data_IF_332842349372
#
_entry.id   IF_332842349372
#
_cell.length_a   1.000
_cell.length_b   1.000
_cell.length_c   1.000
_cell.angle_alpha   90.00
_cell.angle_beta   90.00
_cell.angle_gamma   90.00
#
_symmetry.space_group_name_H-M   'P 1'
#
loop_
_entity.id
_entity.type
_entity.pdbx_description
1 polymer ?
#
# COMPACT_ATOMS: atom_id res chain seq x y z
N UNK A 1 -12.58 -5.61 1.82
CA UNK A 1 -11.20 -6.25 1.37
C UNK A 1 -10.80 -5.25 0.23
N UNK A 2 -9.71 -5.26 -0.14
CA UNK A 2 -9.11 -4.03 -1.07
C UNK A 2 -8.85 -4.61 -1.85
N UNK A 3 -7.40 -5.88 -2.10
CA UNK A 3 -7.15 -6.38 -3.19
C UNK A 3 -7.97 -7.29 -4.18
N UNK A 4 -8.15 -6.55 -5.49
CA UNK A 4 -9.00 -6.95 -6.08
C UNK A 4 -9.12 -8.61 -6.74
N UNK A 5 -7.78 -9.29 -6.68
CA UNK A 5 -7.87 -10.57 -7.22
C UNK A 5 -7.93 -11.41 -5.89
N UNK A 6 -8.32 -11.15 -4.57
CA UNK A 6 -8.86 -11.86 -3.68
C UNK A 6 -10.14 -11.71 -3.77
N UNK A 7 -10.67 -10.53 -3.61
CA UNK A 7 -12.11 -9.86 -3.48
C UNK A 7 -13.33 -10.64 -4.06
N UNK A 8 -13.30 -10.89 -5.50
CA UNK A 8 -14.29 -12.05 -5.90
C UNK A 8 -13.95 -13.07 -4.98
N UNK A 9 -13.19 -14.13 -4.88
CA UNK A 9 -13.08 -15.25 -3.97
C UNK A 9 -13.83 -15.04 -3.11
N UNK A 10 -13.71 -13.95 -2.28
CA UNK A 10 -13.91 -13.44 -0.82
C UNK A 10 -15.44 -13.19 -0.36
N UNK A 11 -16.06 -12.58 -2.18
CA UNK A 11 -17.62 -12.36 -2.12
C UNK A 11 -18.30 -13.51 -2.02
N UNK A 12 -17.95 -14.46 -2.85
CA UNK A 12 -18.65 -16.06 -3.17
C UNK A 12 -18.43 -16.64 -1.59
N UNK A 13 -17.50 -16.31 -0.83
CA UNK A 13 -17.46 -17.16 0.85
C UNK A 13 -18.71 -16.62 1.32
N UNK A 14 -18.94 -15.46 0.63
CA UNK A 14 -20.41 -14.48 2.04
C UNK A 14 -21.57 -13.81 1.26
N UNK A 15 -22.46 -14.98 0.08
CA UNK A 15 -23.38 -14.60 -0.60
C UNK A 15 -24.49 -13.57 -0.39
N UNK A 16 -24.62 -13.91 1.09
CA UNK A 16 -25.42 -13.16 1.55
C UNK A 16 -24.81 -11.95 2.40
N UNK A 17 -23.89 -11.39 2.18
CA UNK A 17 -22.98 -10.00 2.15
C UNK A 17 -23.26 -9.23 1.14
N UNK A 18 -23.92 -8.18 1.76
CA UNK A 18 -23.86 -7.05 0.63
C UNK A 18 -22.11 -6.61 0.10
N UNK A 19 -21.95 -6.78 -1.01
CA UNK A 19 -20.58 -6.64 -1.75
C UNK A 19 -20.59 -5.05 -2.56
N UNK A 20 -19.92 -4.31 -2.30
CA UNK A 20 -19.78 -3.00 -3.32
C UNK A 20 -18.42 -2.95 -3.79
N UNK A 21 -17.77 -2.36 -4.65
CA UNK A 21 -16.48 -2.42 -5.74
C UNK A 21 -17.25 -0.69 -5.66
N UNK A 22 -15.51 -0.02 -6.32
CA UNK A 22 -15.84 1.34 -6.47
C UNK A 22 -16.10 1.59 -8.10
N UNK A 23 -16.85 2.89 -8.37
CA UNK A 23 -17.27 2.90 -9.65
C UNK A 23 -16.37 3.29 -10.78
N UNK A 24 -15.32 3.74 -10.38
CA UNK A 24 -14.13 3.73 -11.24
C UNK A 24 -12.93 2.75 -11.48
N UNK A 25 -13.19 1.22 -11.28
CA UNK A 25 -12.29 0.35 -11.44
C UNK A 25 -11.25 -0.06 -12.61
N UNK A 26 -10.37 0.36 -12.39
CA UNK A 26 -9.03 -0.06 -13.59
C UNK A 26 -8.61 -1.35 -14.09
N UNK A 27 -8.43 -1.58 -15.22
CA UNK A 27 -7.31 -3.08 -15.49
C UNK A 27 -6.34 -2.20 -16.46
N UNK A 28 -5.30 -2.87 -16.30
CA UNK A 28 -4.48 -2.66 -17.45
C UNK A 28 -3.87 -3.59 -18.44
N UNK A 29 -3.52 -3.65 -19.57
CA UNK A 29 -3.23 -2.81 -20.03
C UNK A 29 -5.10 -2.32 -21.07
N UNK A 30 -6.23 -3.19 -20.77
CA UNK A 30 -7.43 -3.07 -20.58
C UNK A 30 -8.45 -2.76 -20.11
N UNK A 31 -9.63 -1.75 -20.00
CA UNK A 31 -10.12 -1.34 -19.23
C UNK A 31 -11.37 -2.11 -18.80
N UNK A 32 -11.16 -3.61 -18.31
CA UNK A 32 -12.46 -4.49 -18.96
C UNK A 32 -13.15 -4.27 -17.83
N UNK A 33 -14.74 -4.97 -17.97
CA UNK A 33 -15.48 -4.90 -16.62
C UNK A 33 -15.55 -5.92 -15.70
N UNK A 34 -15.86 -5.77 -14.49
CA UNK A 34 -15.62 -6.16 -13.45
C UNK A 34 -15.95 -7.83 -13.29
N UNK A 35 -17.50 -8.12 -14.15
CA UNK A 35 -17.28 -9.36 -13.94
C UNK A 35 -16.05 -10.46 -14.72
N UNK A 36 -15.39 -10.05 -15.52
CA UNK A 36 -13.66 -10.08 -16.08
C UNK A 36 -12.98 -10.32 -15.40
N UNK A 37 -13.20 -9.04 -14.11
CA UNK A 37 -11.89 -9.15 -13.14
C UNK A 37 -12.28 -9.75 -11.80
N UNK A 38 -13.46 -10.89 -11.89
CA UNK A 38 -13.67 -12.01 -11.06
C UNK A 38 -14.58 -11.86 -10.26
N UNK A 39 -15.26 -10.28 -10.39
CA UNK A 39 -16.26 -9.96 -8.67
C UNK A 39 -17.45 -10.57 -9.18
N UNK A 40 -18.27 -10.90 -8.37
CA UNK A 40 -19.70 -11.63 -8.97
C UNK A 40 -20.42 -10.52 -9.61
N UNK A 41 -21.74 -11.21 -10.22
CA UNK A 41 -22.80 -10.11 -11.08
C UNK A 41 -23.44 -9.87 -9.79
N UNK A 42 -23.62 -9.86 -8.76
CA UNK A 42 -24.32 -9.22 -7.73
C UNK A 42 -23.70 -7.96 -7.26
N UNK A 43 -22.30 -7.76 -7.64
CA UNK A 43 -21.84 -6.73 -7.38
C UNK A 43 -22.33 -5.36 -7.51
N UNK A 44 -22.38 -4.44 -6.63
CA UNK A 44 -22.87 -2.81 -6.55
C UNK A 44 -22.02 -2.13 -6.73
N UNK A 45 -21.90 -1.09 -7.41
CA UNK A 45 -21.14 0.07 -7.26
C UNK A 45 -21.43 0.75 -5.92
N UNK A 46 -20.07 1.53 -5.65
CA UNK A 46 -19.82 2.16 -4.25
C UNK A 46 -20.40 2.98 -4.89
N UNK A 47 -21.34 4.01 -3.46
CA UNK A 47 -22.10 5.33 -3.89
C UNK A 47 -20.95 6.35 -3.81
N UNK A 48 -21.47 7.09 -4.68
CA UNK A 48 -20.34 8.78 -4.90
C UNK A 48 -19.93 9.39 -3.37
N UNK A 49 -19.02 10.24 -3.54
CA UNK A 49 -18.50 10.94 -2.28
C UNK A 49 -19.73 12.17 -1.80
N UNK A 50 -20.21 11.83 -0.48
CA UNK A 50 -21.21 12.66 -0.11
C UNK A 50 -22.31 12.33 -0.63
N UNK A 51 -22.89 11.02 -1.53
CA UNK A 51 -24.17 10.46 -1.58
C UNK A 51 -24.87 10.14 0.10
N UNK A 52 -26.16 10.45 0.23
CA UNK A 52 -26.44 10.22 1.40
C UNK A 52 -26.34 8.86 1.76
N UNK A 53 -25.95 8.20 2.78
CA UNK A 53 -26.06 6.78 3.11
C UNK A 53 -27.31 6.32 3.29
N UNK A 54 -28.43 6.68 3.16
CA UNK A 54 -29.67 6.13 2.97
C UNK A 54 -30.49 5.00 3.79
N UNK A 55 -29.64 4.72 4.67
CA UNK A 55 -29.72 3.35 5.60
C UNK A 55 -29.08 2.32 5.15
N UNK A 56 -28.06 2.68 3.77
CA UNK A 56 -26.72 1.63 3.65
C UNK A 56 -26.43 1.47 4.95
N UNK A 57 -25.90 0.01 4.75
CA UNK A 57 -25.01 -0.47 5.97
C UNK A 57 -25.46 0.03 7.62
N UNK A 58 -26.46 -0.51 7.55
CA UNK A 58 -27.53 -0.39 8.62
C UNK A 58 -28.03 1.15 8.98
N UNK A 59 -27.47 2.01 8.50
CA UNK A 59 -27.19 3.53 8.78
C UNK A 59 -26.28 3.97 10.07
N UNK A 60 -25.57 3.15 9.93
CA UNK A 60 -24.09 3.49 11.49
C UNK A 60 -22.84 3.60 10.40
N UNK A 61 -22.67 4.18 8.99
CA UNK A 61 -21.81 4.35 8.62
C UNK A 61 -21.82 5.50 7.73
N UNK A 62 -21.13 6.61 8.02
CA UNK A 62 -20.83 7.71 7.01
C UNK A 62 -19.67 7.15 5.54
N UNK A 63 -19.65 8.00 4.63
CA UNK A 63 -18.70 7.21 3.85
C UNK A 63 -18.15 8.76 2.95
N UNK A 64 -16.85 8.55 2.71
CA UNK A 64 -16.26 9.63 1.67
C UNK A 64 -15.35 8.92 0.70
N UNK A 65 -15.45 8.86 -0.58
CA UNK A 65 -14.57 8.56 -1.81
C UNK A 65 -13.81 9.69 -1.68
N UNK A 66 -12.65 9.22 -2.41
CA UNK A 66 -11.50 9.74 -2.55
C UNK A 66 -11.66 9.91 -4.54
N UNK A 67 -11.54 10.20 -5.23
CA UNK A 67 -11.22 10.06 -6.58
C UNK A 67 -10.42 10.80 -7.30
N UNK A 68 -9.28 10.61 -8.05
CA UNK A 68 -8.48 11.69 -8.70
C UNK A 68 -7.99 10.68 -9.89
N UNK A 69 -7.35 11.29 -10.92
CA UNK A 69 -6.59 11.36 -12.38
C UNK A 69 -5.13 11.12 -12.04
N UNK A 70 -4.67 10.60 -12.11
CA UNK A 70 -3.52 10.44 -11.94
C UNK A 70 -2.69 10.69 -13.40
N UNK A 71 -3.12 10.87 -14.34
CA UNK A 71 -2.74 10.72 -15.70
C UNK A 71 -4.32 10.17 -16.81
N UNK A 72 -3.55 10.11 -18.38
CA UNK A 72 -4.61 9.75 -19.14
C UNK A 72 -5.01 8.39 -19.51
N UNK A 73 -6.66 7.95 -18.81
CA UNK A 73 -6.82 6.63 -18.85
C UNK A 73 -6.61 5.59 -17.70
N UNK A 74 -5.75 6.90 -16.52
CA UNK A 74 -5.94 6.31 -15.75
C UNK A 74 -7.04 6.63 -14.20
N UNK A 75 -7.49 6.25 -13.49
CA UNK A 75 -8.20 6.77 -12.43
C UNK A 75 -7.59 5.56 -10.65
N UNK A 76 -7.93 6.24 -9.83
CA UNK A 76 -7.80 6.15 -8.53
C UNK A 76 -8.91 6.73 -7.70
N UNK A 77 -9.20 5.44 -7.03
CA UNK A 77 -10.04 5.66 -6.04
C UNK A 77 -9.35 5.19 -4.64
N UNK A 78 -10.07 6.03 -3.28
CA UNK A 78 -9.84 5.53 -2.06
C UNK A 78 -11.27 5.96 -1.44
N UNK A 79 -11.30 4.95 -0.24
CA UNK A 79 -12.94 4.97 0.14
C UNK A 79 -12.37 5.25 1.83
N UNK A 80 -13.05 6.10 2.38
CA UNK A 80 -13.09 6.33 3.76
C UNK A 80 -14.22 6.10 4.10
N UNK A 81 -14.43 5.07 5.48
CA UNK A 81 -16.31 5.26 5.99
C UNK A 81 -16.34 4.97 7.47
N UNK A 82 -16.61 5.77 8.11
CA UNK A 82 -16.90 6.63 9.25
C UNK A 82 -17.89 5.38 10.28
N UNK A 83 -17.60 4.30 11.42
CA UNK A 83 -18.48 3.54 12.05
C UNK A 83 -18.55 4.63 13.40
N UNK A 84 -19.97 5.16 13.23
CA UNK A 84 -20.58 6.38 14.31
C UNK A 84 -20.09 5.38 15.79
N UNK A 85 -20.79 4.49 15.78
CA UNK A 85 -20.75 3.66 17.26
C UNK A 85 -19.85 3.40 18.12
N UNK A 86 -18.62 2.94 16.97
CA UNK A 86 -17.59 2.79 17.99
C UNK A 86 -16.79 3.90 17.38
N UNK A 87 -16.36 4.79 17.29
CA UNK A 87 -15.66 6.29 16.82
C UNK A 87 -14.42 6.15 15.62
N UNK A 88 -14.71 4.89 14.96
CA UNK A 88 -14.19 3.93 13.99
C UNK A 88 -14.20 4.60 12.65
N UNK A 89 -12.59 4.86 12.18
CA UNK A 89 -12.35 5.43 10.45
C UNK A 89 -12.02 4.00 9.67
N UNK A 90 -12.86 3.55 8.95
CA UNK A 90 -11.94 2.99 7.78
C UNK A 90 -11.27 3.31 6.89
N UNK A 91 -10.36 3.06 6.27
CA UNK A 91 -9.74 3.15 5.02
C UNK A 91 -9.03 2.11 4.04
N UNK A 92 -8.79 2.49 3.25
CA UNK A 92 -8.16 1.51 2.04
C UNK A 92 -6.92 2.07 1.88
N UNK A 93 -6.35 2.63 0.96
CA UNK A 93 -5.29 3.00 0.35
C UNK A 93 -4.66 3.91 0.61
N UNK A 94 -4.96 5.21 1.51
CA UNK A 94 -3.79 6.02 1.77
C UNK A 94 -3.87 6.37 2.73
N UNK A 95 -3.67 4.90 4.03
CA UNK A 95 -2.88 5.18 5.12
C UNK A 95 -1.95 3.85 5.30
N UNK A 96 -0.55 3.76 6.34
CA UNK A 96 -0.35 2.53 6.61
C UNK A 96 0.79 2.28 8.15
N UNK A 97 0.75 1.59 8.33
CA UNK A 97 1.39 1.44 9.63
C UNK A 97 2.28 0.19 9.33
N UNK A 98 3.52 0.28 10.12
CA UNK A 98 4.27 -1.17 10.21
C UNK A 98 5.14 -1.10 11.55
N UNK A 99 4.87 -2.21 12.52
CA UNK A 99 6.03 -2.42 13.51
C UNK A 99 6.75 -3.34 13.23
N UNK A 100 7.79 -3.98 14.24
CA UNK A 100 8.69 -5.30 13.87
C UNK A 100 8.14 -6.36 13.77
N UNK A 101 6.94 -6.17 14.42
CA UNK A 101 6.35 -7.52 14.47
C UNK A 101 5.42 -7.42 13.27
N UNK A 102 5.58 -9.13 12.44
CA UNK A 102 4.46 -9.52 11.44
C UNK A 102 3.11 -9.61 12.06
N UNK A 103 2.37 -9.20 11.23
CA UNK A 103 1.00 -9.60 11.37
C UNK A 103 0.41 -10.92 11.64
N UNK A 104 -0.87 -11.36 12.43
CA UNK A 104 -0.33 -13.07 13.05
C UNK A 104 -0.59 -14.22 11.94
N UNK A 105 -1.47 -13.43 10.89
CA UNK A 105 -1.75 -14.13 9.73
C UNK A 105 -0.54 -14.99 9.27
N UNK A 106 0.42 -14.05 8.98
CA UNK A 106 1.80 -14.17 8.49
C UNK A 106 2.94 -15.17 9.08
N UNK A 107 2.53 -15.43 10.54
CA UNK A 107 2.88 -16.59 11.72
C UNK A 107 2.11 -18.06 12.14
N UNK A 108 0.79 -17.93 11.42
CA UNK A 108 0.08 -18.84 12.12
C UNK A 108 -0.27 -19.41 10.84
N UNK A 109 -0.46 -18.99 9.70
CA UNK A 109 -0.99 -19.52 8.71
C UNK A 109 0.98 -20.22 7.84
N UNK A 110 1.06 -21.37 7.40
CA UNK A 110 1.94 -22.02 6.94
C UNK A 110 2.66 -21.71 5.43
N UNK A 111 1.64 -21.35 5.10
CA UNK A 111 1.79 -20.88 3.54
C UNK A 111 2.32 -19.02 3.42
N UNK A 112 1.66 -18.23 4.41
CA UNK A 112 2.38 -17.28 4.39
C UNK A 112 3.75 -16.89 5.48
N UNK A 113 3.54 -18.20 6.17
CA UNK A 113 4.97 -17.98 7.32
C UNK A 113 5.96 -18.41 6.64
N UNK A 114 5.96 -19.34 5.31
CA UNK A 114 6.83 -19.68 4.56
C UNK A 114 7.34 -18.42 3.10
N UNK A 115 6.49 -17.61 3.23
CA UNK A 115 6.76 -16.29 2.70
C UNK A 115 7.63 -15.76 3.34
N UNK A 116 7.87 -15.35 4.63
CA UNK A 116 8.66 -14.64 5.98
C UNK A 116 9.91 -15.51 5.34
N UNK A 117 10.33 -16.57 5.84
CA UNK A 117 11.44 -17.39 5.64
C UNK A 117 12.11 -17.23 4.20
N UNK A 118 11.03 -17.06 3.15
CA UNK A 118 11.62 -16.70 2.08
C UNK A 118 12.30 -15.44 1.86
N UNK A 119 11.64 -14.27 2.18
CA UNK A 119 12.72 -13.27 2.04
C UNK A 119 13.31 -12.79 3.31
N UNK A 120 13.55 -13.74 4.66
CA UNK A 120 14.82 -13.66 5.39
C UNK A 120 16.15 -14.21 4.68
N UNK A 121 16.10 -14.93 3.83
CA UNK A 121 17.46 -15.53 3.08
C UNK A 121 18.71 -14.09 2.70
N UNK A 122 19.68 -14.61 3.48
CA UNK A 122 21.07 -13.59 2.42
C UNK A 122 21.56 -14.20 1.70
N UNK A 123 20.64 -15.35 1.06
CA UNK A 123 21.78 -16.04 -0.23
C UNK A 123 20.72 -17.14 -0.72
N UNK A 124 20.66 -17.28 -2.57
CA UNK A 124 19.35 -17.90 -2.97
C UNK A 124 19.04 -19.18 -2.68
N UNK A 125 19.96 -20.19 -2.14
CA UNK A 125 19.80 -21.52 -1.78
C UNK A 125 20.05 -21.38 0.10
N UNK A 126 20.07 -20.66 0.67
CA UNK A 126 19.96 -20.50 2.02
C UNK A 126 18.33 -20.98 2.70
N UNK A 127 18.57 -22.30 3.10
CA UNK A 127 17.56 -22.31 3.96
C UNK A 127 17.24 -21.80 5.90
N UNK A 128 16.42 -21.04 5.81
CA UNK A 128 16.46 -19.80 7.03
C UNK A 128 15.70 -21.12 8.13
N UNK A 129 16.47 -21.16 9.33
CA UNK A 129 15.67 -22.00 10.57
C UNK A 129 14.49 -21.01 10.90
N UNK A 130 13.80 -21.29 11.15
CA UNK A 130 12.51 -20.59 11.93
C UNK A 130 11.99 -20.14 13.50
N UNK A 131 12.65 -19.04 13.43
CA UNK A 131 13.21 -18.35 14.75
C UNK A 131 12.43 -16.95 14.64
N UNK A 132 11.83 -16.83 15.59
CA UNK A 132 11.39 -15.32 16.29
C UNK A 132 12.00 -13.90 15.19
N UNK A 133 13.27 -14.11 15.17
CA UNK A 133 14.62 -12.85 14.48
C UNK A 133 14.26 -13.27 12.83
N UNK A 134 14.23 -14.41 12.83
CA UNK A 134 14.23 -14.64 11.35
C UNK A 134 12.77 -14.24 10.48
N UNK A 135 11.51 -14.64 11.33
CA UNK A 135 10.62 -13.64 10.84
C UNK A 135 10.28 -12.57 10.98
N UNK A 136 11.06 -11.71 11.99
CA UNK A 136 11.08 -9.93 11.69
C UNK A 136 12.15 -9.90 10.67
N UNK A 137 13.29 -10.13 10.18
CA UNK A 137 13.35 -9.90 9.33
C UNK A 137 13.10 -10.22 7.82
N UNK A 138 12.43 -11.42 8.02
CA UNK A 138 11.59 -11.60 6.54
C UNK A 138 10.23 -10.43 6.18
N UNK A 139 9.88 -10.22 7.25
CA UNK A 139 8.85 -9.05 7.66
C UNK A 139 9.19 -7.68 7.07
N UNK A 140 10.82 -7.21 7.64
CA UNK A 140 11.31 -6.38 7.34
C UNK A 140 11.49 -6.02 5.76
N UNK A 141 11.85 -6.94 5.13
CA UNK A 141 12.17 -7.12 3.82
C UNK A 141 10.85 -7.00 3.15
N UNK A 142 10.17 -7.54 3.57
CA UNK A 142 8.50 -7.66 2.97
C UNK A 142 8.05 -6.43 2.84
N UNK A 143 8.19 -5.46 4.02
CA UNK A 143 7.76 -4.02 4.01
C UNK A 143 8.50 -3.32 3.20
N UNK A 144 9.86 -3.84 3.20
CA UNK A 144 10.56 -2.26 2.42
C UNK A 144 10.21 -2.48 0.67
N UNK A 145 10.63 -4.27 0.56
CA UNK A 145 10.37 -4.00 -0.66
C UNK A 145 8.41 -3.82 -1.66
N UNK A 146 7.83 -4.25 -0.36
CA UNK A 146 6.39 -3.28 -0.99
C UNK A 146 6.09 -2.18 -1.02
N UNK A 147 7.00 -1.23 0.24
CA UNK A 147 6.53 0.01 -0.45
C UNK A 147 7.49 0.37 -1.12
N UNK A 148 9.01 0.48 -1.47
CA UNK A 148 9.88 1.13 -2.61
C UNK A 148 10.01 0.08 -4.04
N UNK A 149 9.71 -0.98 -4.18
CA UNK A 149 10.08 -2.16 -5.04
C UNK A 149 12.05 -2.54 -4.92
N UNK A 150 12.51 -1.29 -4.61
CA UNK A 150 14.27 -1.55 -4.39
C UNK A 150 14.71 -0.54 -3.82
N UNK A 151 14.71 -0.94 -2.52
CA UNK A 151 15.11 0.04 -1.23
C UNK A 151 16.83 0.09 -1.69
N UNK A 152 17.55 1.24 -2.19
CA UNK A 152 18.68 0.95 -3.16
C UNK A 152 19.51 1.62 -1.38
N UNK A 153 19.24 1.64 -0.34
CA UNK A 153 19.82 2.11 0.53
C UNK A 153 20.47 1.04 1.56
N UNK A 154 18.91 -0.37 1.24
CA UNK A 154 19.44 -1.47 1.69
C UNK A 154 19.93 -2.45 0.77
N UNK A 155 19.38 -2.71 -0.26
CA UNK A 155 19.29 -3.69 -1.35
C UNK A 155 19.77 -3.29 -2.73
N UNK A 156 20.25 -4.20 -2.91
CA UNK A 156 20.34 -4.34 -4.90
C UNK A 156 19.71 -5.25 -5.53
N UNK A 157 19.01 -4.23 -6.75
CA UNK A 157 17.98 -5.07 -7.46
C UNK A 157 18.98 -6.22 -8.59
N UNK A 158 18.56 -7.82 -8.33
CA UNK A 158 19.08 -8.43 -9.26
C UNK A 158 17.89 -9.06 -10.75
N UNK A 159 17.86 -8.48 -11.60
CA UNK A 159 16.48 -7.72 -13.08
C UNK A 159 17.28 -8.86 -14.22
N UNK A 160 18.27 -9.56 -13.89
CA UNK A 160 18.55 -10.07 -15.03
C UNK A 160 17.33 -10.97 -15.43
N UNK A 161 17.75 -11.85 -17.00
CA UNK A 161 16.86 -12.89 -17.76
C UNK A 161 17.39 -14.16 -16.78
N UNK A 162 18.76 -14.24 -16.40
CA UNK A 162 19.50 -15.68 -16.30
C UNK A 162 18.78 -16.63 -15.19
N UNK A 163 18.19 -16.12 -14.10
CA UNK A 163 17.83 -16.67 -13.11
C UNK A 163 15.98 -17.22 -13.66
N UNK A 164 15.47 -16.72 -14.69
CA UNK A 164 14.06 -17.77 -15.24
C UNK A 164 14.11 -18.58 -15.68
N UNK A 165 15.98 -18.96 -16.41
CA UNK A 165 16.63 -19.49 -17.26
C UNK A 165 16.61 -20.89 -16.18
N UNK A 166 17.01 -20.87 -15.05
CA UNK A 166 17.39 -21.95 -14.26
C UNK A 166 16.65 -22.18 -12.87
N UNK A 167 15.60 -22.18 -13.37
CA UNK A 167 13.90 -22.29 -12.50
C UNK A 167 14.10 -23.72 -12.03
N UNK A 168 15.10 -24.62 -10.93
CA UNK A 168 14.33 -25.66 -10.15
C UNK A 168 13.29 -25.17 -9.29
N UNK A 169 12.63 -26.90 -8.81
CA UNK A 169 11.40 -27.17 -7.66
C UNK A 169 12.94 -26.98 -6.42
N UNK A 170 12.65 -26.12 -5.73
CA UNK A 170 13.28 -25.74 -4.21
C UNK A 170 12.26 -25.23 -3.30
N UNK A 171 11.90 -25.43 -2.04
CA UNK A 171 11.03 -25.75 -0.72
C UNK A 171 10.43 -24.36 -0.58
N UNK A 172 11.33 -23.37 -0.94
CA UNK A 172 11.51 -21.85 -0.77
C UNK A 172 11.48 -20.90 -2.10
N UNK A 173 10.73 -21.33 -2.86
CA UNK A 173 10.74 -20.06 -3.69
C UNK A 173 11.13 -20.67 -5.50
N UNK A 174 11.93 -19.93 -6.15
CA UNK A 174 11.79 -19.88 -7.53
C UNK A 174 13.48 -20.43 -7.76
N UNK A 175 13.35 -21.48 -7.54
CA UNK A 175 14.48 -22.56 -7.65
C UNK A 175 16.00 -21.94 -7.42
N UNK A 176 16.19 -21.53 -6.11
CA UNK A 176 16.99 -20.66 -5.55
C UNK A 176 17.48 -19.46 -6.28
N UNK A 177 16.75 -18.62 -6.98
CA UNK A 177 16.37 -16.80 -7.25
C UNK A 177 16.36 -16.06 -5.96
N UNK A 178 16.78 -15.20 -5.86
CA UNK A 178 17.00 -14.00 -5.00
C UNK A 178 16.97 -12.91 -6.12
N UNK A 179 15.74 -12.39 -6.04
CA UNK A 179 15.80 -11.00 -7.19
C UNK A 179 16.60 -9.58 -6.19
N UNK A 180 16.89 -10.11 -5.41
CA UNK A 180 17.28 -8.93 -4.72
C UNK A 180 19.05 -9.37 -3.37
N UNK A 181 20.11 -8.44 -3.20
CA UNK A 181 20.96 -8.57 -2.82
C UNK A 181 20.60 -7.70 -1.62
N UNK A 182 20.56 -8.65 -0.45
CA UNK A 182 20.68 -6.81 1.02
C UNK A 182 22.13 -6.99 1.01
N UNK A 183 22.64 -5.90 1.22
CA UNK A 183 23.78 -5.09 1.61
C UNK A 183 24.88 -5.32 3.28
N UNK A 184 23.50 -5.06 3.62
CA UNK A 184 24.05 -5.83 5.00
C UNK A 184 22.67 -5.91 6.08
N UNK A 185 23.14 -6.58 7.45
CA UNK A 185 21.68 -6.56 8.55
C UNK A 185 21.50 -5.13 8.57
N UNK A 186 22.47 -4.35 9.15
CA UNK A 186 22.49 -2.86 9.38
C UNK A 186 22.01 -1.71 8.53
N UNK A 187 22.12 -2.38 7.40
CA UNK A 187 21.67 -1.35 6.68
C UNK A 187 19.67 -1.57 6.45
N UNK A 188 19.80 -3.00 6.31
CA UNK A 188 18.26 -3.46 6.14
C UNK A 188 17.50 -2.83 7.64
N UNK A 189 17.58 -2.92 8.37
CA UNK A 189 17.13 -2.27 10.03
C UNK A 189 17.31 -0.77 9.96
N UNK A 190 18.29 -0.49 9.34
CA UNK A 190 17.81 1.23 9.03
C UNK A 190 16.89 1.83 8.23
N UNK A 191 17.20 1.37 7.42
CA UNK A 191 15.81 1.88 6.41
C UNK A 191 14.49 1.30 6.91
N UNK A 192 14.38 0.22 7.54
CA UNK A 192 13.01 -0.63 7.63
C UNK A 192 12.85 0.66 9.17
N UNK A 193 13.67 1.12 10.18
CA UNK A 193 13.19 1.38 11.25
C UNK A 193 12.75 3.05 10.69
N UNK A 194 13.57 3.65 9.60
CA UNK A 194 13.26 4.94 8.97
C UNK A 194 12.14 4.84 8.63
N UNK A 195 11.85 4.11 7.85
CA UNK A 195 10.36 3.27 6.69
C UNK A 195 9.45 3.37 8.35
N UNK A 196 9.13 2.65 9.20
CA UNK A 196 8.32 2.04 10.59
C UNK A 196 8.31 3.17 11.27
N UNK A 197 9.26 3.62 11.69
CA UNK A 197 9.44 4.88 12.62
C UNK A 197 8.40 4.50 14.04
N UNK A 198 8.21 3.43 14.38
CA UNK A 198 8.04 3.05 15.46
C UNK A 198 6.33 2.44 15.35
N UNK A 199 5.92 2.58 13.95
CA UNK A 199 4.46 1.99 13.70
C UNK A 199 3.54 3.45 13.29
N UNK A 200 4.65 4.48 13.37
CA UNK A 200 3.50 5.97 12.83
C UNK A 200 3.26 5.90 11.66
N UNK A 201 2.09 6.29 11.41
CA UNK A 201 1.46 5.75 10.21
C UNK A 201 2.06 6.96 8.79
N UNK A 202 2.10 6.84 7.69
CA UNK A 202 2.30 7.05 6.49
C UNK A 202 1.81 6.74 5.63
N UNK A 203 2.04 7.25 4.29
CA UNK A 203 1.50 7.04 3.17
C UNK A 203 2.48 5.83 1.98
N UNK A 204 1.92 5.12 1.34
CA UNK A 204 2.93 4.29 0.56
C UNK A 204 3.26 5.88 -0.79
N UNK A 205 4.67 5.69 -0.84
CA UNK A 205 5.22 6.49 -2.02
C UNK A 205 4.37 6.49 -3.18
N UNK A 206 4.35 5.28 -3.40
CA UNK A 206 3.52 5.40 -4.68
C UNK A 206 2.18 5.74 -4.80
N UNK A 207 1.57 5.93 -3.55
CA UNK A 207 -0.48 6.42 -3.55
C UNK A 207 -0.06 8.15 -3.86
N UNK A 208 1.41 8.45 -2.71
CA UNK A 208 1.73 10.02 -2.63
C UNK A 208 2.22 10.36 -4.51
N UNK A 209 2.34 9.66 -4.57
CA UNK A 209 3.43 9.95 -6.16
C UNK A 209 1.81 10.42 -7.00
N UNK A 210 0.96 9.26 -7.01
CA UNK A 210 -0.72 9.27 -7.82
C UNK A 210 -1.16 10.79 -7.52
N UNK A 211 -1.29 10.83 -5.96
CA UNK A 211 -2.11 11.78 -5.09
C UNK A 211 -1.61 13.36 -5.66
N UNK A 212 -0.23 13.11 -6.03
CA UNK A 212 0.61 14.61 -6.50
C UNK A 212 0.18 14.85 -7.80
N UNK A 213 -0.25 13.83 -8.47
CA UNK A 213 -0.29 14.46 -10.15
C UNK A 213 -1.44 15.19 -10.74
N UNK A 214 -1.04 15.81 -12.13
CA UNK A 214 -2.42 16.91 -12.07
C UNK A 214 -3.22 17.56 -11.24
N UNK A 215 -4.84 17.65 -11.22
CA UNK A 215 -5.30 18.20 -10.23
C UNK A 215 -5.46 17.53 -8.86
N UNK A 216 -4.80 16.20 -8.82
CA UNK A 216 -5.22 15.47 -7.83
C UNK A 216 -5.09 15.68 -6.26
N UNK A 217 -3.96 16.59 -5.87
CA UNK A 217 -3.91 17.25 -4.49
C UNK A 217 -4.80 17.90 -4.19
N UNK A 218 -5.60 18.60 -4.92
CA UNK A 218 -6.41 19.31 -4.75
C UNK A 218 -7.88 18.87 -3.98
N UNK A 219 -8.11 17.50 -4.90
CA UNK A 219 -8.99 16.58 -5.05
C UNK A 219 -8.83 15.95 -3.32
N UNK A 220 -7.91 15.75 -2.79
CA UNK A 220 -7.24 14.65 -2.15
C UNK A 220 -7.00 15.98 -0.91
N UNK A 221 -6.83 16.71 -1.02
CA UNK A 221 -7.31 18.32 0.17
C UNK A 221 -8.55 18.12 0.49
N UNK A 222 -9.49 18.48 -0.74
CA UNK A 222 -11.19 18.58 -0.50
C UNK A 222 -11.42 17.43 0.36
N UNK A 223 -11.22 16.18 0.06
CA UNK A 223 -11.43 14.66 0.27
C UNK A 223 -11.05 14.84 1.97
N UNK A 224 -9.50 14.93 2.25
CA UNK A 224 -9.32 15.29 3.73
C UNK A 224 -10.10 16.08 4.46
N UNK A 225 -10.40 17.06 4.14
CA UNK A 225 -11.28 18.14 4.99
C UNK A 225 -12.73 17.38 5.34
N UNK A 226 -13.11 16.78 4.35
CA UNK A 226 -14.35 16.15 4.67
C UNK A 226 -14.64 15.11 5.89
N UNK A 227 -13.52 13.83 5.12
CA UNK A 227 -12.99 12.89 6.28
C UNK A 227 -12.62 13.20 7.71
N UNK A 228 -11.86 14.81 7.86
CA UNK A 228 -11.43 15.13 9.26
C UNK A 228 -12.51 15.27 10.01
N UNK A 229 -13.79 16.13 9.42
CA UNK A 229 -14.94 16.66 10.34
C UNK A 229 -15.53 15.23 11.15
N UNK A 230 -15.40 13.85 10.55
CA UNK A 230 -16.43 12.98 11.34
C UNK A 230 -15.37 12.97 13.23
N UNK A 231 -15.52 12.12 13.87
CA UNK A 231 -15.29 12.83 15.16
C UNK A 231 -14.48 11.00 15.54
N UNK A 232 -13.84 10.73 14.88
CA UNK A 232 -12.87 9.29 15.40
C UNK A 232 -12.04 9.26 16.25
N UNK A 233 -11.52 8.22 16.81
CA UNK A 233 -10.58 8.38 17.76
C UNK A 233 -9.56 7.42 17.54
N UNK A 234 -10.08 6.25 16.51
CA UNK A 234 -8.79 5.10 16.01
C UNK A 234 -8.96 5.00 14.49
N UNK A 235 -8.02 4.31 13.80
CA UNK A 235 -8.32 3.72 12.53
C UNK A 235 -8.19 2.49 12.10
N UNK A 236 -8.26 2.03 11.46
CA UNK A 236 -8.61 0.64 10.98
C UNK A 236 -8.07 0.91 9.50
N UNK A 237 -7.14 0.98 9.33
CA UNK A 237 -6.17 0.77 7.68
C UNK A 237 -6.78 -0.89 6.67
N UNK A 238 -6.71 -0.69 5.68
CA UNK A 238 -6.98 -1.99 4.94
C UNK A 238 -5.78 -2.78 4.76
N UNK A 239 -4.66 -1.81 4.86
CA UNK A 239 -3.02 -2.08 5.11
C UNK A 239 -2.28 -2.58 6.66
N UNK A 240 -1.79 -3.45 6.81
CA UNK A 240 -0.76 -3.31 7.37
C UNK A 240 -1.30 -3.45 9.00
N UNK A 241 -0.60 -2.46 9.76
CA UNK A 241 -0.71 -2.42 11.67
C UNK A 241 -2.20 -1.90 11.89
N UNK A 242 -3.57 -2.75 12.15
CA UNK A 242 -4.91 -2.13 12.84
C UNK A 242 -4.57 -2.70 14.09
N UNK A 243 -5.52 -2.04 15.02
CA UNK A 243 -5.96 -0.78 14.76
C UNK A 243 -5.17 0.72 14.96
N UNK A 244 -5.30 1.77 14.44
CA UNK A 244 -4.23 2.79 15.05
C UNK A 244 -4.83 3.73 16.06
N UNK A 245 -4.09 4.47 16.93
CA UNK A 245 -5.17 5.39 18.02
C UNK A 245 -4.26 6.58 17.33
N UNK A 246 -5.21 7.01 16.37
CA UNK A 246 -5.15 8.13 15.83
C UNK A 246 -6.63 9.26 15.49
N UNK A 247 -6.61 10.46 15.42
CA UNK A 247 -7.64 11.02 15.46
C UNK A 247 -7.57 12.21 14.14
N UNK A 248 -8.66 12.90 13.91
CA UNK A 248 -8.76 13.40 12.83
C UNK A 248 -8.09 14.79 12.07
N UNK A 249 -6.98 15.47 13.36
CA UNK A 249 -5.62 16.33 12.93
C UNK A 249 -4.78 15.48 12.48
N UNK A 250 -4.26 14.26 12.99
CA UNK A 250 -2.93 13.36 13.17
C UNK A 250 -3.40 12.73 11.45
N UNK A 251 -4.98 12.15 11.21
CA UNK A 251 -5.22 12.03 9.74
C UNK A 251 -4.42 12.37 9.10
N UNK A 252 -5.32 13.89 8.78
CA UNK A 252 -4.87 14.81 8.11
C UNK A 252 -3.30 15.41 7.96
N UNK A 253 -2.67 15.38 9.51
CA UNK A 253 -1.15 15.49 8.59
C UNK A 253 -0.13 14.39 7.88
N UNK A 254 -0.84 13.21 7.63
CA UNK A 254 -0.10 12.34 6.41
C UNK A 254 -0.23 13.01 5.07
N UNK A 255 -1.27 13.96 5.16
CA UNK A 255 -1.47 14.41 3.80
C UNK A 255 -0.90 15.51 3.83
N UNK A 256 0.38 16.46 4.44
CA UNK A 256 0.87 17.55 4.68
C UNK A 256 1.54 17.95 3.55
N UNK A 257 1.60 16.78 3.14
CA UNK A 257 3.11 17.20 1.69
C UNK A 257 2.56 18.04 0.78
N UNK A 258 1.01 18.07 0.50
CA UNK A 258 0.54 18.65 -0.72
C UNK A 258 0.40 20.00 -0.27
N UNK A 259 -0.05 20.77 0.98
CA UNK A 259 -0.39 22.02 1.86
C UNK A 259 1.27 22.25 1.54
N UNK A 260 2.14 21.79 1.91
CA UNK A 260 3.79 22.10 1.86
C UNK A 260 4.17 22.81 0.40
N UNK A 261 3.52 21.86 -0.48
CA UNK A 261 3.69 22.14 -2.02
C UNK A 261 5.19 21.80 -2.32
N UNK A 262 5.52 20.14 -1.51
CA UNK A 262 6.62 19.55 -1.95
C UNK A 262 5.93 18.09 -1.75
N UNK A 263 6.90 17.02 -2.87
CA UNK A 263 6.44 15.76 -2.66
C UNK A 263 7.33 15.04 -1.79
N UNK A 264 7.44 15.81 -0.72
CA UNK A 264 8.37 14.86 0.27
C UNK A 264 8.04 13.80 1.13
N UNK A 265 8.65 12.62 1.40
CA UNK A 265 8.42 11.69 2.26
C UNK A 265 9.94 11.45 3.70
N UNK A 266 9.43 10.81 4.65
CA UNK A 266 10.28 10.88 5.48
C UNK A 266 11.04 9.88 5.49
N UNK A 267 11.16 9.06 4.61
CA UNK A 267 12.16 7.98 4.11
C UNK A 267 13.65 8.55 3.35
N UNK A 268 14.41 7.31 3.30
CA UNK A 268 15.17 7.57 2.57
C UNK A 268 15.22 8.27 1.13
N UNK A 269 16.08 9.29 0.71
CA UNK A 269 15.88 10.08 -0.62
C UNK A 269 16.67 8.21 -1.82
N UNK A 270 16.99 8.39 -1.59
CA UNK A 270 17.92 6.52 -1.96
C UNK A 270 16.91 5.59 -1.89
N UNK A 271 15.96 5.25 -1.22
CA UNK A 271 15.00 4.37 -1.34
C UNK A 271 13.84 4.53 -2.02
N UNK A 272 13.55 6.03 -2.72
CA UNK A 272 12.86 6.28 -3.21
C UNK A 272 13.30 6.49 -4.79
N UNK A 273 14.71 6.52 -5.15
CA UNK A 273 15.15 6.34 -6.19
C UNK A 273 14.54 5.46 -7.67
N UNK A 274 13.96 4.68 -7.05
CA UNK A 274 13.58 3.76 -7.88
C UNK A 274 11.98 4.78 -8.67
N UNK A 275 11.60 5.02 -7.50
CA UNK A 275 9.79 5.45 -7.97
C UNK A 275 10.08 6.49 -8.50
N UNK A 276 10.94 7.65 -8.02
CA UNK A 276 11.23 8.63 -9.05
C UNK A 276 11.52 8.56 -10.15
N UNK A 277 12.65 7.47 -10.47
CA UNK A 277 13.24 7.16 -11.79
C UNK A 277 11.93 6.85 -12.67
N UNK A 278 10.78 5.71 -12.29
CA UNK A 278 9.59 5.64 -12.79
C UNK A 278 8.54 7.18 -13.07
N UNK A 279 8.49 7.98 -12.57
CA UNK A 279 8.44 9.37 -12.78
C UNK A 279 8.53 9.96 -13.79
N UNK A 280 10.23 9.89 -14.57
CA UNK A 280 10.76 10.79 -15.72
C UNK A 280 10.97 9.64 -16.80
N UNK A 281 10.82 8.25 -16.10
CA UNK A 281 11.25 7.24 -17.40
C UNK A 281 10.51 7.43 -18.46
N UNK A 282 10.34 6.39 -19.43
CA UNK A 282 9.40 6.15 -20.27
C UNK A 282 7.85 5.84 -20.32
N UNK A 283 7.79 5.62 -18.71
CA UNK A 283 6.09 5.41 -18.35
C UNK A 283 5.49 6.30 -17.98
N UNK A 284 6.77 7.72 -18.12
CA UNK A 284 6.51 8.75 -17.47
C UNK A 284 4.72 9.90 -18.35
N UNK A 285 5.04 9.34 -18.99
CA UNK A 285 3.84 9.44 -20.19
C UNK A 285 2.29 9.08 -20.08
N UNK A 286 2.32 8.19 -19.30
CA UNK A 286 0.88 7.88 -18.72
C UNK A 286 0.35 8.35 -17.10
N UNK A 287 1.57 9.61 -16.47
CA UNK A 287 0.77 10.68 -15.83
C UNK A 287 1.08 11.67 -16.08
N UNK A 288 0.40 12.70 -15.47
CA UNK A 288 0.39 13.76 -15.42
C UNK A 288 1.51 14.36 -14.73
N UNK A 289 2.07 15.74 -15.24
CA UNK A 289 3.18 16.13 -14.07
C UNK A 289 2.98 16.52 -12.85
N UNK A 290 3.43 16.56 -11.58
CA UNK A 290 2.85 16.93 -10.58
C UNK A 290 3.97 18.58 -10.59
N UNK A 291 2.52 19.07 -9.90
CA UNK A 291 2.96 20.94 -9.29
C UNK A 291 4.47 20.52 -8.33
N UNK A 292 4.07 19.83 -7.11
CA UNK A 292 4.77 19.14 -6.02
C UNK A 292 6.00 19.02 -6.24
N UNK A 293 6.59 18.66 -7.91
CA UNK A 293 7.91 18.02 -8.42
C UNK A 293 7.44 16.58 -8.06
N UNK A 294 8.86 16.04 -7.84
CA UNK A 294 9.08 14.77 -8.36
C UNK A 294 9.04 13.94 -6.89
N UNK A 295 9.12 13.01 -6.32
CA UNK A 295 8.77 12.37 -4.77
C UNK A 295 10.60 12.60 -4.15
N UNK A 296 10.71 12.70 -3.44
CA UNK A 296 12.09 13.38 -2.71
C UNK A 296 12.11 12.83 -1.01
N UNK A 297 12.87 12.08 -0.61
CA UNK A 297 13.40 11.37 0.92
C UNK A 297 14.58 12.22 1.46
N UNK A 298 14.73 12.01 2.61
CA UNK A 298 16.00 12.53 3.04
C UNK A 298 16.96 11.65 2.93
N UNK A 299 18.38 11.94 3.05
CA UNK A 299 19.31 11.74 2.99
C UNK A 299 19.37 10.26 3.97
N UNK A 300 19.98 9.40 3.52
CA UNK A 300 20.32 8.09 3.90
C UNK A 300 21.46 7.79 4.92
N UNK A 301 21.70 9.40 5.74
CA UNK A 301 22.85 9.56 7.01
C UNK A 301 22.92 11.04 7.53
N UNK A 302 23.85 10.59 8.36
CA UNK A 302 24.18 12.52 8.94
C UNK A 302 24.35 12.82 8.18
#
# INVERSE_FOLDING_TARGET
>A
VEHKVLAGPFARAFPDAEFYATDRQYSFPLNLPDSFLGLPPWTRPLPESGAASDGSWGGEFDHEVLTVKPGPGSMYQDAAFFHGPSGTLLICDALFAATEEPPPILTEEPEYLRALLFHARDTPQEIVEDTPEARRRGWRRIVLLFNFFFPTSAAVADLGVGPLLNLRPYELGWGGWMPFRWKSREAEEEAFNKYSAGGSPTMLPIIQIILSRGGSGEDTLRWVEKVKRWSFKRIVPAHLDAPLAMGPEEFAETFAFIKKGRNEVRFCDQDVAFLRAAEEGPLSFSVYKSSLGVLRGQPCGP
#
